data_IF_547213327821
#
_entry.id   IF_547213327821
#
_cell.length_a   1.000
_cell.length_b   1.000
_cell.length_c   1.000
_cell.angle_alpha   90.00
_cell.angle_beta   90.00
_cell.angle_gamma   90.00
#
_symmetry.space_group_name_H-M   'P 1'
#
loop_
_entity.id
_entity.type
_entity.pdbx_description
1 polymer ?
#
# COMPACT_ATOMS: atom_id res chain seq x y z
N UNK A 1 6.78 1.76 -8.38
CA UNK A 1 7.73 2.37 -7.16
C UNK A 1 6.98 3.85 -6.69
N UNK A 2 6.56 4.86 -7.71
CA UNK A 2 6.19 6.30 -7.02
C UNK A 2 4.78 6.03 -6.63
N UNK A 3 4.35 5.43 -6.94
CA UNK A 3 2.82 4.89 -6.30
C UNK A 3 2.30 4.18 -5.38
N UNK A 4 3.43 3.66 -4.45
CA UNK A 4 3.49 3.06 -3.37
C UNK A 4 3.75 3.74 -2.37
N UNK A 5 5.02 5.24 -2.49
CA UNK A 5 4.58 6.26 -1.93
C UNK A 5 3.93 6.90 -1.61
N UNK A 6 3.00 7.26 -2.72
CA UNK A 6 2.03 8.05 -2.88
C UNK A 6 0.88 7.74 -1.79
N UNK A 7 0.50 6.39 -2.38
CA UNK A 7 -0.46 5.54 -1.71
C UNK A 7 -0.20 5.95 0.14
N UNK A 8 0.82 5.52 0.56
CA UNK A 8 1.94 5.79 2.06
C UNK A 8 1.40 6.80 2.29
N UNK A 9 2.06 8.11 1.67
CA UNK A 9 1.71 9.59 2.19
C UNK A 9 0.35 9.99 2.34
N UNK A 10 -0.19 9.38 1.44
CA UNK A 10 -2.11 9.68 1.16
C UNK A 10 -2.64 8.79 2.96
N UNK A 11 -1.99 7.62 3.27
CA UNK A 11 -2.63 7.01 4.07
C UNK A 11 -2.20 7.49 5.58
N UNK A 12 -1.23 8.24 5.61
CA UNK A 12 0.00 9.09 6.92
C UNK A 12 -0.86 10.15 6.98
N UNK A 13 -1.50 10.81 5.98
CA UNK A 13 -1.80 12.10 6.03
C UNK A 13 -3.46 12.12 6.22
N UNK A 14 -4.14 10.87 6.76
CA UNK A 14 -5.61 10.71 7.25
C UNK A 14 -6.13 11.06 7.86
N UNK A 15 -5.05 11.15 9.25
CA UNK A 15 -5.78 11.51 10.74
C UNK A 15 -5.30 12.73 10.37
N UNK A 16 -4.66 13.81 9.95
CA UNK A 16 -4.39 15.10 9.65
C UNK A 16 -5.75 15.81 9.23
N UNK A 17 -6.05 14.76 8.15
CA UNK A 17 -7.22 15.91 7.42
C UNK A 17 -7.91 15.22 8.16
N UNK A 18 -8.35 14.25 8.87
CA UNK A 18 -9.93 14.57 9.65
C UNK A 18 -10.00 15.50 10.66
N UNK A 19 -8.58 15.38 11.33
CA UNK A 19 -8.78 16.38 12.59
C UNK A 19 -8.65 18.17 11.76
N UNK A 20 -8.14 18.24 10.91
CA UNK A 20 -8.51 19.17 10.13
C UNK A 20 -10.28 19.94 9.86
N UNK A 21 -10.83 18.63 9.19
CA UNK A 21 -12.05 18.60 8.77
C UNK A 21 -13.00 18.86 10.41
N UNK A 22 -12.46 18.42 11.51
CA UNK A 22 -12.69 18.68 12.65
C UNK A 22 -12.82 19.98 13.58
N UNK A 23 -11.53 20.33 13.47
CA UNK A 23 -10.97 21.91 13.24
C UNK A 23 -12.13 23.27 13.04
N UNK A 24 -11.68 22.93 11.70
CA UNK A 24 -12.80 23.89 10.74
C UNK A 24 -14.20 23.44 11.48
N UNK A 25 -14.61 22.66 11.45
CA UNK A 25 -15.68 22.80 11.75
C UNK A 25 -16.14 23.09 13.31
N UNK A 26 -15.21 22.98 14.30
CA UNK A 26 -15.40 23.47 16.19
C UNK A 26 -15.19 24.56 16.05
N UNK A 27 -14.60 25.21 15.45
CA UNK A 27 -14.22 27.25 15.38
C UNK A 27 -15.59 27.50 14.38
N UNK A 28 -15.99 26.92 13.70
CA UNK A 28 -17.47 27.41 13.71
C UNK A 28 -18.61 27.70 14.63
N UNK A 29 -18.42 26.31 15.43
CA UNK A 29 -19.60 25.86 16.14
C UNK A 29 -19.42 26.81 17.63
N UNK A 30 -18.35 27.22 17.78
CA UNK A 30 -17.47 28.23 19.07
C UNK A 30 -17.46 27.20 19.88
N UNK A 31 -16.93 25.65 19.61
CA UNK A 31 -16.70 25.03 20.68
C UNK A 31 -15.36 25.09 20.98
N UNK A 32 -15.25 24.96 22.29
CA UNK A 32 -13.66 25.32 23.07
C UNK A 32 -12.40 24.32 22.09
N UNK A 33 -11.45 24.82 21.44
CA UNK A 33 -10.57 23.72 21.22
C UNK A 33 -9.22 23.94 22.14
N UNK A 34 -9.19 22.34 22.31
CA UNK A 34 -8.07 22.35 23.25
C UNK A 34 -6.38 22.15 22.14
N UNK A 35 -5.50 22.03 22.65
CA UNK A 35 -4.35 21.68 22.17
C UNK A 35 -4.46 20.78 21.08
N UNK A 36 -3.78 20.43 19.86
CA UNK A 36 -3.64 19.94 18.68
C UNK A 36 -2.97 18.76 19.02
N UNK A 37 -3.75 17.17 19.15
CA UNK A 37 -2.96 16.03 19.92
C UNK A 37 -2.05 15.58 18.84
N UNK A 38 -0.69 16.51 18.67
CA UNK A 38 0.25 15.52 17.37
C UNK A 38 0.86 14.80 17.83
N UNK A 39 1.02 14.39 18.48
CA UNK A 39 1.74 12.92 19.09
C UNK A 39 0.30 11.79 18.41
N UNK A 40 -0.51 11.95 18.64
CA UNK A 40 -1.83 11.27 18.54
C UNK A 40 -1.94 10.81 17.14
N UNK A 41 -1.82 12.22 16.55
CA UNK A 41 -2.06 12.15 14.61
C UNK A 41 -0.51 11.36 14.27
N UNK A 42 0.37 11.77 14.85
CA UNK A 42 1.77 11.01 14.39
C UNK A 42 1.19 9.62 14.32
N UNK A 43 1.08 9.13 15.51
CA UNK A 43 1.08 7.66 15.84
C UNK A 43 0.10 7.26 15.22
N UNK A 44 -1.27 7.38 14.89
CA UNK A 44 -2.17 6.85 14.08
C UNK A 44 -1.85 6.57 12.52
N UNK A 45 -1.33 7.92 11.97
CA UNK A 45 -0.95 7.77 11.03
C UNK A 45 0.31 6.70 10.41
N UNK A 46 1.85 6.87 11.48
CA UNK A 46 2.64 5.88 11.34
C UNK A 46 1.56 4.23 11.57
N UNK A 47 0.76 3.97 12.52
CA UNK A 47 0.00 2.71 12.17
C UNK A 47 -0.77 2.25 10.85
N UNK A 48 -1.49 3.41 10.41
CA UNK A 48 -1.85 3.17 9.32
C UNK A 48 -0.70 2.65 7.98
N UNK A 49 0.48 3.55 7.72
CA UNK A 49 1.24 2.90 6.94
C UNK A 49 2.18 1.37 7.36
N UNK A 50 1.95 1.26 8.90
CA UNK A 50 2.11 0.12 9.42
C UNK A 50 1.36 -1.28 8.59
N UNK A 51 0.16 -1.11 9.48
CA UNK A 51 -0.85 -2.12 8.50
C UNK A 51 -0.45 -2.04 7.16
N UNK A 52 -0.82 -1.13 6.18
CA UNK A 52 -0.24 -1.25 4.88
C UNK A 52 0.74 -1.78 4.43
N UNK A 53 2.07 -1.72 4.85
CA UNK A 53 2.95 -2.78 4.94
C UNK A 53 3.23 -4.14 5.51
N UNK A 54 2.39 -4.28 6.19
CA UNK A 54 1.95 -6.00 6.95
C UNK A 54 1.05 -6.55 5.69
N UNK A 55 -0.10 -5.49 5.11
CA UNK A 55 -0.86 -6.33 4.71
C UNK A 55 0.15 -6.40 2.58
N UNK A 56 0.93 -5.41 2.43
CA UNK A 56 1.90 -5.64 1.73
C UNK A 56 2.59 -6.98 1.23
N UNK A 57 2.92 -7.69 2.81
CA UNK A 57 3.40 -8.92 2.86
C UNK A 57 2.67 -10.31 3.36
N UNK A 58 1.91 -9.98 3.47
CA UNK A 58 0.99 -11.19 3.52
C UNK A 58 -0.15 -11.56 2.22
N UNK A 59 -0.39 -10.39 1.19
CA UNK A 59 -0.93 -10.55 0.14
C UNK A 59 0.29 -10.27 -0.72
N UNK A 60 1.60 -10.51 -0.99
CA UNK A 60 2.72 -11.00 -1.95
C UNK A 60 2.28 -12.01 -2.34
N UNK A 61 2.25 -12.21 -3.50
CA UNK A 61 1.92 -13.64 -4.09
C UNK A 61 3.68 -14.15 -3.49
N UNK A 62 3.66 -15.39 -3.17
CA UNK A 62 4.68 -16.23 -2.72
C UNK A 62 5.21 -17.04 -4.63
N UNK A 63 6.13 -16.69 -5.06
CA UNK A 63 6.56 -17.26 -6.21
C UNK A 63 7.71 -18.39 -5.71
N UNK A 64 7.96 -18.49 -4.61
CA UNK A 64 8.76 -19.86 -4.28
C UNK A 64 7.64 -21.35 -4.44
N UNK A 65 8.61 -21.93 -5.65
CA UNK A 65 8.13 -23.05 -6.40
C UNK A 65 7.94 -23.01 -7.79
N UNK A 66 8.04 -21.62 -8.00
CA UNK A 66 7.75 -21.23 -9.73
C UNK A 66 9.11 -21.30 -10.22
N UNK A 67 8.99 -21.34 -11.73
CA UNK A 67 9.39 -21.33 -12.83
C UNK A 67 9.66 -19.76 -13.11
N UNK A 68 10.55 -18.85 -13.06
CA UNK A 68 10.25 -17.65 -14.33
C UNK A 68 10.26 -18.28 -15.91
N UNK A 69 9.50 -17.76 -16.91
CA UNK A 69 9.49 -17.96 -17.69
C UNK A 69 9.93 -16.60 -18.57
N UNK A 70 10.53 -16.48 -19.50
CA UNK A 70 10.94 -15.02 -19.97
C UNK A 70 9.99 -14.29 -21.37
N UNK A 71 9.97 -13.28 -21.44
CA UNK A 71 9.14 -12.95 -22.71
C UNK A 71 10.01 -13.58 -23.72
N UNK A 72 9.03 -13.43 -24.72
CA UNK A 72 9.06 -14.74 -26.32
C UNK A 72 8.09 -14.19 -27.31
N UNK A 73 8.58 -14.11 -28.21
CA UNK A 73 7.56 -13.51 -29.42
C UNK A 73 7.37 -14.86 -30.00
N UNK A 74 5.62 -14.88 -29.97
CA UNK A 74 5.11 -16.11 -29.92
C UNK A 74 5.28 -16.41 -32.08
N UNK A 75 4.74 -17.21 -32.36
CA UNK A 75 4.89 -17.54 -34.13
C UNK A 75 4.04 -16.49 -34.25
N UNK A 76 2.67 -15.76 -34.05
CA UNK A 76 1.95 -14.88 -34.72
C UNK A 76 2.36 -13.27 -34.72
N UNK A 77 4.03 -13.40 -34.05
CA UNK A 77 5.07 -11.77 -34.25
C UNK A 77 4.51 -11.14 -32.75
N UNK A 78 3.26 -11.55 -32.23
CA UNK A 78 2.82 -11.17 -30.43
C UNK A 78 4.30 -11.16 -29.70
N UNK A 79 4.37 -10.44 -28.88
CA UNK A 79 5.30 -10.55 -27.38
C UNK A 79 4.41 -11.29 -26.29
N UNK A 80 4.10 -12.40 -25.60
CA UNK A 80 4.55 -13.17 -24.40
C UNK A 80 4.58 -12.17 -23.67
N UNK A 81 4.22 -11.57 -22.18
CA UNK A 81 4.59 -11.35 -21.37
C UNK A 81 5.61 -12.00 -20.42
N UNK A 82 6.44 -12.12 -19.68
CA UNK A 82 7.57 -12.91 -19.10
C UNK A 82 6.28 -13.14 -17.73
N UNK A 83 6.15 -14.66 -17.29
CA UNK A 83 5.12 -15.09 -16.07
C UNK A 83 5.97 -15.61 -15.71
N UNK A 84 5.50 -16.34 -13.86
CA UNK A 84 5.86 -17.45 -13.19
C UNK A 84 4.79 -18.33 -13.54
N UNK A 85 5.58 -19.89 -13.77
CA UNK A 85 4.53 -20.89 -13.96
C UNK A 85 5.17 -22.27 -12.97
N UNK A 86 4.22 -22.87 -12.25
CA UNK A 86 4.42 -23.55 -11.07
C UNK A 86 5.90 -24.91 -11.92
N UNK A 87 6.45 -25.15 -10.62
CA UNK A 87 7.66 -25.89 -11.79
C UNK A 87 7.09 -27.43 -11.55
N UNK A 88 6.95 -28.26 -12.78
CA UNK A 88 7.11 -29.58 -13.31
C UNK A 88 7.74 -30.65 -12.03
N UNK A 89 7.30 -30.99 -11.30
CA UNK A 89 7.33 -32.45 -10.36
C UNK A 89 8.35 -33.04 -11.23
N UNK A 90 9.52 -33.02 -10.77
CA UNK A 90 10.59 -34.09 -10.70
C UNK A 90 10.57 -35.20 -10.67
N UNK A 91 10.42 -35.91 -12.56
CA UNK A 91 10.66 -37.27 -12.67
C UNK A 91 11.41 -38.00 -11.93
N UNK A 92 11.12 -38.96 -11.38
CA UNK A 92 12.20 -40.05 -10.73
C UNK A 92 13.18 -40.68 -11.47
#
# INVERSE_FOLDING_TARGET
>A
MPEAILTRGVLFAVPFVVWLIWWAWSTRSGRPMGSTPWPWLFAAGAFLVGISLMAGAIFHRDNRGEVYVPAEVTPSGQVAKGHFEERAPKRP
#
